data_IF_299761524911
#
_entry.id   IF_299761524911
#
_cell.length_a   1.000
_cell.length_b   1.000
_cell.length_c   1.000
_cell.angle_alpha   90.00
_cell.angle_beta   90.00
_cell.angle_gamma   90.00
#
_symmetry.space_group_name_H-M   'P 1'
#
loop_
_entity.id
_entity.type
_entity.pdbx_description
1 polymer ?
#
# COMPACT_ATOMS: atom_id res chain seq x y z
N UNK A 1 -16.13 17.90 9.27
CA UNK A 1 -14.45 18.29 10.12
C UNK A 1 -13.88 19.71 8.72
N UNK A 2 -13.57 19.87 7.42
CA UNK A 2 -13.80 21.06 7.21
C UNK A 2 -14.04 22.53 7.95
N UNK A 3 -15.78 22.21 7.77
CA UNK A 3 -16.27 23.80 8.11
C UNK A 3 -15.67 23.82 10.07
N UNK A 4 -15.40 22.89 10.80
CA UNK A 4 -15.13 22.77 11.90
C UNK A 4 -13.67 23.23 12.51
N UNK A 5 -13.21 22.89 11.06
CA UNK A 5 -11.12 23.23 11.16
C UNK A 5 -11.30 25.07 10.60
N UNK A 6 -12.14 25.40 9.96
CA UNK A 6 -11.88 26.86 9.26
C UNK A 6 -10.99 26.91 8.05
N UNK A 7 -10.08 26.05 8.23
CA UNK A 7 -8.91 26.19 6.43
C UNK A 7 -9.68 25.45 5.90
N UNK A 8 -8.80 25.88 4.81
CA UNK A 8 -9.19 24.61 3.16
C UNK A 8 -8.35 23.56 3.30
N UNK A 9 -7.25 23.35 3.70
CA UNK A 9 -6.20 22.18 3.87
C UNK A 9 -5.90 21.89 5.39
N UNK A 10 -7.20 22.15 5.99
CA UNK A 10 -7.05 21.37 7.82
C UNK A 10 -6.01 22.24 8.38
N UNK A 11 -5.33 23.50 8.57
CA UNK A 11 -4.31 23.28 9.02
C UNK A 11 -4.06 23.79 10.79
N UNK A 12 -5.85 24.17 10.88
CA UNK A 12 -6.04 24.99 11.99
C UNK A 12 -5.61 23.55 13.08
N UNK A 13 -6.41 22.47 12.98
CA UNK A 13 -6.46 21.36 13.47
C UNK A 13 -5.42 20.10 13.39
N UNK A 14 -5.23 19.96 11.77
CA UNK A 14 -4.32 19.20 11.33
C UNK A 14 -4.77 17.92 10.72
N UNK A 15 -4.22 17.37 9.66
CA UNK A 15 -5.13 16.72 8.78
C UNK A 15 -4.60 15.48 9.25
N UNK A 16 -3.61 14.94 9.75
CA UNK A 16 -3.92 14.11 10.41
C UNK A 16 -4.96 13.38 11.47
N UNK A 17 -4.93 15.02 12.74
CA UNK A 17 -6.19 14.32 13.35
C UNK A 17 -7.44 14.20 13.00
N UNK A 18 -7.33 15.43 12.24
CA UNK A 18 -9.38 14.91 11.34
C UNK A 18 -9.21 13.32 10.79
N UNK A 19 -8.32 13.22 10.18
CA UNK A 19 -8.70 11.89 9.30
C UNK A 19 -8.01 10.95 10.20
N UNK A 20 -7.41 10.63 11.43
CA UNK A 20 -7.50 9.76 12.76
C UNK A 20 -9.03 9.95 12.92
N UNK A 21 -9.57 10.22 13.18
CA UNK A 21 -10.54 10.63 14.08
C UNK A 21 -12.16 9.91 13.19
N UNK A 22 -11.87 10.72 12.02
CA UNK A 22 -12.84 10.26 10.62
C UNK A 22 -12.43 8.91 10.30
N UNK A 23 -11.42 7.94 10.60
CA UNK A 23 -10.92 6.36 10.43
C UNK A 23 -12.20 6.01 11.64
N UNK A 24 -11.35 6.59 12.91
CA UNK A 24 -11.98 5.90 14.23
C UNK A 24 -13.68 6.04 14.07
N UNK A 25 -14.09 6.76 13.73
CA UNK A 25 -15.39 6.82 13.97
C UNK A 25 -16.01 5.86 12.52
N UNK A 26 -15.89 5.96 11.28
CA UNK A 26 -16.04 5.07 10.66
C UNK A 26 -15.75 3.06 10.91
N UNK A 27 -15.05 2.91 11.67
CA UNK A 27 -14.52 1.96 12.49
C UNK A 27 -15.58 1.43 13.59
N UNK A 28 -15.64 2.47 14.99
CA UNK A 28 -16.98 1.99 15.61
C UNK A 28 -17.86 1.90 14.84
N UNK A 29 -18.68 2.85 14.36
CA UNK A 29 -20.15 2.29 13.40
C UNK A 29 -20.23 0.91 12.62
N UNK A 30 -18.92 0.92 11.96
CA UNK A 30 -18.49 -0.84 11.21
C UNK A 30 -18.44 -2.01 12.94
N UNK A 31 -18.03 -1.28 13.56
CA UNK A 31 -18.49 -2.67 14.80
C UNK A 31 -19.63 -2.79 15.80
N UNK A 32 -19.96 -1.14 15.52
CA UNK A 32 -21.55 -1.28 16.40
C UNK A 32 -22.32 -2.43 15.50
N UNK A 33 -22.18 -1.96 14.33
CA UNK A 33 -23.33 -3.09 13.19
C UNK A 33 -22.89 -4.67 13.43
N UNK A 34 -21.54 -5.12 13.77
CA UNK A 34 -21.25 -6.59 13.48
C UNK A 34 -20.91 -6.30 11.98
N UNK A 35 -20.33 -5.40 11.41
CA UNK A 35 -20.16 -5.65 9.88
C UNK A 35 -18.35 -5.51 9.36
N UNK A 36 -17.89 -5.95 8.91
CA UNK A 36 -16.65 -5.55 7.95
C UNK A 36 -16.89 -4.26 7.94
N UNK A 37 -15.56 -3.36 8.40
CA UNK A 37 -15.28 -2.18 7.27
C UNK A 37 -15.53 -1.32 6.17
N UNK A 38 -15.31 -2.93 5.17
CA UNK A 38 -15.15 -2.88 3.59
C UNK A 38 -16.71 -2.82 3.06
N UNK A 39 -17.70 -3.32 3.99
CA UNK A 39 -19.20 -3.38 4.17
C UNK A 39 -19.78 -2.49 4.94
N UNK A 40 -19.52 -2.00 5.66
CA UNK A 40 -19.94 -0.37 6.13
C UNK A 40 -19.40 0.67 5.30
N UNK A 41 -18.59 0.77 4.52
CA UNK A 41 -17.99 2.30 3.97
C UNK A 41 -18.89 1.44 2.15
N UNK A 42 -18.65 0.27 1.68
CA UNK A 42 -18.71 0.07 0.49
C UNK A 42 -19.92 -0.29 -0.06
N UNK A 43 -21.09 -0.75 1.10
CA UNK A 43 -22.21 -1.73 1.01
C UNK A 43 -22.54 -2.98 0.51
N UNK A 44 -23.77 -3.38 0.25
CA UNK A 44 -23.37 -4.66 -0.15
C UNK A 44 -22.90 -5.32 -1.53
N UNK A 45 -22.78 -4.46 -2.39
CA UNK A 45 -22.34 -4.87 -3.39
C UNK A 45 -20.23 -4.91 -3.51
N UNK A 46 -19.64 -4.54 -2.19
CA UNK A 46 -18.59 -4.18 -1.97
C UNK A 46 -18.21 -5.20 -1.96
N UNK A 47 -17.50 -6.23 -3.02
CA UNK A 47 -16.91 -7.38 -3.54
C UNK A 47 -15.72 -7.64 -5.09
N UNK A 48 -15.33 -6.35 -5.15
CA UNK A 48 -14.30 -6.88 -5.62
C UNK A 48 -12.60 -6.34 -5.30
N UNK A 49 -11.73 -7.63 -5.46
CA UNK A 49 -10.44 -7.19 -5.13
C UNK A 49 -9.69 -6.35 -5.64
N UNK A 50 -8.35 -5.64 -5.23
CA UNK A 50 -8.22 -4.98 -6.22
C UNK A 50 -6.71 -5.62 -6.78
N UNK A 51 -6.25 -5.59 -8.50
CA UNK A 51 -5.02 -6.14 -8.36
C UNK A 51 -3.87 -5.44 -7.29
N UNK A 52 -3.10 -6.04 -7.02
CA UNK A 52 -1.89 -5.16 -5.90
C UNK A 52 -0.68 -4.86 -7.02
N UNK A 53 -0.24 -3.00 -6.65
CA UNK A 53 1.16 -3.40 -7.68
C UNK A 53 1.88 -3.14 -6.82
N UNK A 54 2.30 -4.19 -6.79
CA UNK A 54 3.95 -4.43 -5.56
C UNK A 54 5.02 -3.74 -5.74
N UNK A 55 5.62 -2.89 -5.03
CA UNK A 55 6.69 -2.82 -4.91
C UNK A 55 8.13 -3.42 -4.71
N UNK A 56 9.54 -3.42 -5.95
CA UNK A 56 10.14 -4.56 -5.79
C UNK A 56 11.59 -4.27 -6.52
N UNK A 57 11.98 -2.87 -6.53
CA UNK A 57 12.80 -1.94 -7.18
C UNK A 57 12.97 -0.88 -6.71
N UNK A 58 13.49 0.17 -6.08
CA UNK A 58 13.89 1.42 -5.65
C UNK A 58 14.93 1.96 -6.44
N UNK A 59 14.96 3.08 -6.66
CA UNK A 59 16.04 4.35 -7.17
C UNK A 59 15.66 5.27 -7.10
N UNK A 60 16.10 6.29 -7.57
CA UNK A 60 16.08 7.76 -7.44
C UNK A 60 16.66 7.78 -5.91
N UNK A 61 15.76 9.29 -5.00
CA UNK A 61 16.10 9.67 -4.04
C UNK A 61 15.79 8.60 -3.33
N UNK A 62 15.20 7.47 -3.25
CA UNK A 62 14.90 6.43 -2.15
C UNK A 62 15.84 4.93 -1.94
N UNK A 63 17.21 5.38 -2.98
CA UNK A 63 18.75 4.68 -3.67
C UNK A 63 19.89 5.30 -4.44
N UNK A 64 21.00 4.59 -2.85
CA UNK A 64 21.62 5.22 -3.48
C UNK A 64 22.59 3.87 -4.74
N UNK A 65 22.15 4.09 -6.02
CA UNK A 65 21.78 3.02 -6.93
C UNK A 65 22.30 4.03 -8.56
N UNK A 66 22.02 3.64 -9.54
CA UNK A 66 22.40 4.43 -10.97
C UNK A 66 20.69 4.34 -11.72
N UNK A 67 19.69 4.35 -10.69
CA UNK A 67 18.43 3.92 -11.15
C UNK A 67 17.52 5.41 -11.40
N UNK A 68 17.53 6.39 -12.08
CA UNK A 68 16.68 7.48 -12.17
C UNK A 68 15.21 7.34 -11.62
N UNK A 69 14.71 6.65 -11.99
CA UNK A 69 13.57 5.88 -11.57
C UNK A 69 13.23 5.59 -10.54
N UNK A 70 12.17 6.30 -9.71
CA UNK A 70 12.36 6.18 -7.68
C UNK A 70 11.21 4.84 -7.80
N UNK A 71 10.48 3.78 -8.29
CA UNK A 71 10.15 2.88 -7.90
C UNK A 71 9.20 1.91 -9.21
N UNK A 72 9.87 0.69 -8.97
CA UNK A 72 9.38 -0.37 -10.22
C UNK A 72 8.54 -1.32 -9.47
N UNK A 73 7.62 -1.32 -9.97
CA UNK A 73 6.10 -2.29 -9.87
C UNK A 73 6.25 -3.31 -10.37
N UNK A 74 5.74 -4.68 -9.85
CA UNK A 74 4.85 -5.78 -10.47
C UNK A 74 3.32 -5.98 -10.17
N UNK A 75 2.64 -6.51 -11.56
CA UNK A 75 1.56 -6.55 -11.53
C UNK A 75 0.80 -7.75 -11.62
N UNK A 76 0.79 -8.48 -10.88
CA UNK A 76 -0.33 -9.71 -11.35
C UNK A 76 -1.70 -9.62 -12.14
N UNK A 77 -1.72 -9.30 -13.37
CA UNK A 77 -2.51 -9.14 -13.58
C UNK A 77 -3.68 -9.96 -14.22
N UNK A 78 -2.51 -11.41 -14.28
CA UNK A 78 -3.61 -12.57 -15.26
C UNK A 78 -3.59 -13.82 -13.49
N UNK A 79 -3.63 -13.26 -12.81
CA UNK A 79 -3.49 -14.16 -11.32
C UNK A 79 -5.48 -14.19 -11.27
N UNK A 80 -5.93 -15.69 -11.01
CA UNK A 80 -7.24 -15.74 -11.24
C UNK A 80 -8.30 -15.32 -9.57
N UNK A 81 -7.13 -15.26 -8.70
CA UNK A 81 -7.81 -14.45 -7.11
C UNK A 81 -6.63 -13.42 -6.63
N UNK A 82 -7.23 -12.58 -5.65
CA UNK A 82 -6.36 -11.71 -4.64
C UNK A 82 -4.96 -12.51 -4.41
N UNK A 83 -5.46 -14.26 -3.48
CA UNK A 83 -4.23 -15.01 -2.88
C UNK A 83 -3.50 -15.42 -3.84
N UNK A 84 -3.98 -15.73 -4.96
CA UNK A 84 -2.87 -15.76 -6.12
C UNK A 84 -2.01 -15.03 -6.49
N UNK A 85 -2.59 -13.62 -6.55
CA UNK A 85 -1.83 -12.47 -7.23
C UNK A 85 -1.11 -12.32 -5.95
N UNK A 86 -1.10 -12.49 -4.71
CA UNK A 86 -0.18 -12.31 -3.92
C UNK A 86 0.80 -13.09 -3.99
N UNK A 87 0.61 -14.65 -3.95
CA UNK A 87 1.66 -15.33 -3.80
C UNK A 87 3.05 -15.50 -5.47
N UNK A 88 2.14 -14.78 -6.36
CA UNK A 88 2.77 -14.70 -7.49
C UNK A 88 3.90 -13.56 -7.02
N UNK A 89 3.83 -12.69 -6.39
CA UNK A 89 4.11 -11.57 -5.99
C UNK A 89 5.40 -12.06 -5.36
N UNK A 90 5.44 -12.84 -4.10
CA UNK A 90 5.99 -12.89 -3.06
C UNK A 90 6.91 -14.36 -3.73
N UNK A 91 6.59 -15.03 -5.03
CA UNK A 91 7.49 -15.89 -5.33
C UNK A 91 8.55 -14.98 -6.05
N UNK A 92 8.35 -14.22 -6.84
CA UNK A 92 9.21 -13.15 -7.75
C UNK A 92 9.83 -12.45 -6.96
N UNK A 93 9.15 -11.92 -5.96
CA UNK A 93 10.28 -11.34 -5.07
C UNK A 93 11.47 -11.99 -4.51
N UNK A 94 11.19 -13.21 -3.66
CA UNK A 94 11.80 -14.34 -3.07
C UNK A 94 13.27 -14.55 -4.13
N UNK A 95 12.68 -14.80 -5.69
CA UNK A 95 13.14 -15.07 -6.81
C UNK A 95 14.47 -13.81 -7.02
N UNK A 96 13.89 -12.92 -7.13
CA UNK A 96 14.57 -11.82 -7.55
C UNK A 96 15.97 -11.28 -6.43
N UNK A 97 15.34 -11.65 -4.68
CA UNK A 97 16.51 -11.45 -3.85
C UNK A 97 17.39 -12.49 -4.16
N UNK A 98 17.32 -13.79 -4.72
CA UNK A 98 18.76 -14.75 -5.19
C UNK A 98 18.99 -14.23 -6.28
N UNK A 99 18.66 -14.19 -7.32
CA UNK A 99 19.11 -12.79 -8.54
C UNK A 99 19.93 -12.16 -8.37
N UNK A 100 20.00 -11.08 -7.29
CA UNK A 100 20.24 -10.01 -6.82
C UNK A 100 21.73 -10.49 -5.85
N UNK A 101 21.73 -11.09 -4.91
CA UNK A 101 22.48 -11.73 -4.48
C UNK A 101 23.44 -12.71 -5.17
N UNK A 102 23.19 -13.47 -6.18
CA UNK A 102 24.03 -14.37 -7.15
C UNK A 102 25.04 -13.11 -8.12
N UNK A 103 24.52 -11.91 -8.13
CA UNK A 103 24.91 -11.25 -8.84
C UNK A 103 25.92 -10.02 -7.97
N UNK A 104 26.03 -10.31 -6.78
CA UNK A 104 26.57 -9.67 -5.36
C UNK A 104 26.26 -8.23 -5.00
N UNK A 105 24.80 -7.76 -5.64
CA UNK A 105 24.22 -6.78 -5.52
C UNK A 105 23.42 -6.67 -3.94
N UNK A 106 23.20 -5.48 -3.27
CA UNK A 106 22.59 -5.45 -2.07
C UNK A 106 21.11 -5.58 -2.17
N UNK A 107 20.90 -6.55 -1.10
CA UNK A 107 19.74 -7.42 -0.88
C UNK A 107 19.19 -6.04 0.12
N UNK A 108 19.39 -5.00 0.81
CA UNK A 108 18.97 -4.42 1.92
C UNK A 108 17.46 -3.57 1.10
N UNK A 109 16.25 -3.73 2.35
CA UNK A 109 15.16 -3.57 2.00
C UNK A 109 14.89 -1.52 2.29
N UNK A 110 14.02 -1.24 1.31
CA UNK A 110 13.69 0.42 1.92
C UNK A 110 12.56 0.45 2.61
N UNK A 111 11.78 1.50 2.57
CA UNK A 111 10.86 1.84 3.44
C UNK A 111 9.75 1.14 2.87
N UNK A 112 9.42 1.13 1.61
CA UNK A 112 8.42 0.18 0.94
C UNK A 112 8.35 -1.01 0.99
N UNK A 113 10.00 -1.82 1.31
CA UNK A 113 10.32 -3.01 1.16
C UNK A 113 10.69 -3.78 -0.09
N UNK A 114 11.05 -2.81 -0.93
CA UNK A 114 11.94 -2.97 -1.81
C UNK A 114 13.35 -3.29 -1.87
N UNK A 115 13.87 -3.75 -2.98
CA UNK A 115 15.11 -3.82 -2.69
C UNK A 115 16.34 -2.63 -3.29
N UNK A 116 17.28 -1.94 -2.97
CA UNK A 116 17.99 -0.66 -3.03
C UNK A 116 19.29 -0.73 -3.78
#
# INVERSE_FOLDING_TARGET
MIATDGSANKSNLGANAILGISLAAAKAGAAALDIPLYRYLGGPLANLLPVPLMNVINGGAHASNNVDFQEFMIVPIGAPSFKEALRWGAEVFATLSKVLDDKGLLTGVGDEGGFC
#
